data_IF_322031284753
#
_entry.id   IF_322031284753
#
_cell.length_a   1.000
_cell.length_b   1.000
_cell.length_c   1.000
_cell.angle_alpha   90.00
_cell.angle_beta   90.00
_cell.angle_gamma   90.00
#
_symmetry.space_group_name_H-M   'P 1'
#
loop_
_entity.id
_entity.type
_entity.pdbx_description
1 polymer ?
#
# COMPACT_ATOMS: atom_id res chain seq x y z
N UNK A 1 -9.45 -0.78 22.77
CA UNK A 1 -10.62 -1.36 22.46
C UNK A 1 -11.54 -0.08 23.12
N UNK A 2 -12.24 0.56 22.49
CA UNK A 2 -13.39 1.58 22.65
C UNK A 2 -13.38 3.21 22.92
N UNK A 3 -12.61 3.52 22.03
CA UNK A 3 -12.93 5.27 22.01
C UNK A 3 -14.11 5.32 21.11
N UNK A 4 -15.42 4.73 22.02
CA UNK A 4 -16.95 5.66 21.98
C UNK A 4 -17.33 7.04 21.42
N UNK A 5 -16.39 7.40 22.13
CA UNK A 5 -16.54 9.56 22.25
C UNK A 5 -15.82 10.14 21.45
N UNK A 6 -14.15 9.73 21.02
CA UNK A 6 -13.30 10.31 20.54
C UNK A 6 -12.49 9.34 19.49
N UNK A 7 -11.93 10.08 18.34
CA UNK A 7 -11.47 9.77 17.38
C UNK A 7 -9.50 8.93 18.55
N UNK A 8 -9.22 7.92 18.00
CA UNK A 8 -7.53 7.35 18.38
C UNK A 8 -6.99 8.46 18.33
N UNK A 9 -5.42 8.41 18.96
CA UNK A 9 -4.78 9.23 18.31
C UNK A 9 -3.93 8.31 17.58
N UNK A 10 -4.01 9.09 16.14
CA UNK A 10 -2.91 8.60 14.76
C UNK A 10 -1.68 9.22 15.21
N UNK A 11 -0.54 8.57 14.32
CA UNK A 11 0.98 8.92 14.36
C UNK A 11 1.05 8.84 12.40
N UNK A 12 1.81 10.18 12.50
CA UNK A 12 2.82 9.82 11.18
C UNK A 12 4.15 9.55 11.04
N UNK A 13 4.43 8.50 10.18
CA UNK A 13 5.76 7.65 10.40
C UNK A 13 5.83 7.84 8.81
N UNK A 14 7.39 8.20 8.50
CA UNK A 14 7.59 7.74 7.26
C UNK A 14 8.74 6.39 7.54
N UNK A 15 8.19 5.65 6.47
CA UNK A 15 8.75 4.35 6.23
C UNK A 15 10.29 4.53 4.74
N UNK A 16 11.46 3.61 5.42
CA UNK A 16 12.87 4.15 4.39
C UNK A 16 12.50 2.38 4.12
N UNK A 17 12.82 1.66 3.09
CA UNK A 17 12.71 0.67 2.53
C UNK A 17 13.66 0.40 1.59
N UNK A 18 15.01 -0.87 1.46
CA UNK A 18 15.34 -1.52 0.72
C UNK A 18 14.26 -1.70 -0.24
N UNK A 19 14.83 -1.67 -1.67
CA UNK A 19 14.35 -2.21 -2.54
C UNK A 19 13.79 -4.40 -2.54
N UNK A 20 14.80 -4.57 -1.74
CA UNK A 20 14.31 -6.22 -1.94
C UNK A 20 13.68 -6.49 -0.78
N UNK A 21 13.41 -5.86 0.15
CA UNK A 21 12.57 -6.16 1.40
C UNK A 21 11.33 -5.56 0.99
N UNK A 22 11.05 -4.66 -0.10
CA UNK A 22 10.10 -3.72 0.48
C UNK A 22 8.80 -4.75 0.14
N UNK A 23 8.74 -5.72 -0.58
CA UNK A 23 7.63 -6.79 -0.62
C UNK A 23 7.26 -7.31 0.72
N UNK A 24 8.04 -8.00 0.99
CA UNK A 24 8.10 -8.91 2.85
C UNK A 24 7.25 -7.49 3.42
N UNK A 25 7.94 -6.83 3.68
CA UNK A 25 7.69 -5.40 4.63
C UNK A 25 6.05 -5.02 4.88
N UNK A 26 5.63 -4.82 3.22
CA UNK A 26 4.34 -4.11 3.04
C UNK A 26 3.55 -5.79 2.94
N UNK A 27 3.90 -6.59 2.90
CA UNK A 27 2.82 -7.98 2.97
C UNK A 27 2.92 -7.49 4.23
N UNK A 28 3.46 -8.22 5.33
CA UNK A 28 3.14 -7.87 7.01
C UNK A 28 2.34 -6.69 7.13
N UNK A 29 2.84 -5.62 6.50
CA UNK A 29 1.73 -4.20 7.45
C UNK A 29 0.44 -4.47 6.52
N UNK A 30 0.47 -5.39 5.61
CA UNK A 30 -0.97 -5.41 4.98
C UNK A 30 -2.17 -6.60 6.12
N UNK A 31 -0.82 -7.55 6.61
CA UNK A 31 -1.96 -8.69 7.15
C UNK A 31 -2.16 -7.88 8.51
N UNK A 32 -1.32 -7.02 9.32
CA UNK A 32 -1.22 -6.50 10.38
C UNK A 32 -2.87 -5.28 10.47
N UNK A 33 -2.62 -4.74 9.24
CA UNK A 33 -4.13 -4.08 8.84
C UNK A 33 -4.30 -2.70 9.83
N UNK A 34 -3.63 -2.08 10.25
CA UNK A 34 -3.08 -0.97 11.40
C UNK A 34 -2.62 0.15 10.63
N UNK A 35 -2.28 0.17 9.11
CA UNK A 35 -1.88 1.30 8.93
C UNK A 35 -2.70 1.76 7.47
N UNK A 36 -2.49 2.68 7.12
CA UNK A 36 -3.09 4.04 6.07
C UNK A 36 -1.61 4.49 5.40
N UNK A 37 -1.86 4.49 4.02
CA UNK A 37 -0.99 4.61 3.15
C UNK A 37 -1.38 6.11 3.08
N UNK A 38 -0.38 7.38 2.38
CA UNK A 38 -0.43 8.64 1.92
C UNK A 38 -0.44 8.33 0.21
N UNK A 39 -0.79 8.56 -0.66
CA UNK A 39 -0.30 9.15 -1.85
C UNK A 39 0.93 10.22 -2.05
N UNK A 40 2.20 9.46 -2.28
CA UNK A 40 3.13 10.65 -2.02
C UNK A 40 2.99 11.61 -3.61
N UNK A 41 2.62 10.83 -4.92
CA UNK A 41 2.50 11.02 -6.12
C UNK A 41 1.31 11.29 -6.73
N UNK A 42 0.90 12.52 -6.19
CA UNK A 42 -0.49 12.75 -6.57
C UNK A 42 -0.44 13.40 -7.88
N UNK A 43 0.88 13.88 -8.26
CA UNK A 43 0.78 14.43 -9.85
C UNK A 43 1.31 13.73 -11.00
N UNK A 44 1.69 12.41 -10.46
CA UNK A 44 2.59 11.22 -11.53
C UNK A 44 0.53 10.60 -12.01
N UNK A 45 0.69 10.31 -12.88
CA UNK A 45 -0.39 9.44 -13.58
C UNK A 45 -0.36 7.99 -13.34
N UNK A 46 -1.24 7.36 -13.36
CA UNK A 46 -1.11 6.06 -13.05
C UNK A 46 -0.23 5.17 -14.15
N UNK A 47 -0.34 5.59 -15.70
CA UNK A 47 0.66 5.28 -16.31
C UNK A 47 2.47 5.26 -16.28
N UNK A 48 2.70 6.15 -15.34
CA UNK A 48 4.02 6.77 -15.32
C UNK A 48 4.15 5.84 -14.33
N UNK A 49 3.57 5.46 -13.17
CA UNK A 49 3.78 5.26 -11.88
C UNK A 49 4.81 3.90 -12.33
N UNK A 50 5.92 3.57 -11.14
CA UNK A 50 7.14 2.06 -10.97
C UNK A 50 6.56 1.30 -11.76
N UNK A 51 5.62 0.78 -10.99
CA UNK A 51 5.30 -0.57 -10.58
C UNK A 51 3.93 -1.54 -11.50
N UNK A 52 3.89 0.10 -12.61
CA UNK A 52 2.33 0.06 -13.39
C UNK A 52 2.09 -1.28 -14.54
N UNK A 53 3.60 -2.25 -14.74
CA UNK A 53 3.64 -3.26 -15.54
C UNK A 53 3.21 -4.61 -14.76
N UNK A 54 3.65 -4.43 -13.08
CA UNK A 54 3.08 -5.05 -12.36
C UNK A 54 1.80 -5.34 -11.84
N UNK A 55 0.96 -4.48 -11.59
CA UNK A 55 -0.17 -4.44 -11.39
C UNK A 55 -1.23 -4.53 -12.69
N UNK A 56 -0.35 -4.34 -14.48
CA UNK A 56 -0.94 -5.36 -15.18
C UNK A 56 -0.87 -6.92 -15.32
N UNK A 57 0.07 -6.99 -15.01
CA UNK A 57 0.38 -8.68 -15.30
C UNK A 57 -1.23 -9.75 -14.15
N UNK A 58 -0.91 -8.48 -12.83
CA UNK A 58 -1.91 -9.15 -11.59
C UNK A 58 -3.36 -8.82 -12.54
N UNK A 59 -3.92 -7.97 -13.15
CA UNK A 59 -5.19 -7.80 -13.33
C UNK A 59 -5.09 -8.75 -14.86
N UNK A 60 -4.11 -8.71 -15.58
CA UNK A 60 -4.25 -10.17 -16.52
C UNK A 60 -4.24 -11.67 -16.46
N UNK A 61 -3.74 -12.03 -14.76
CA UNK A 61 -3.87 -12.83 -14.49
C UNK A 61 -5.68 -13.61 -14.16
N UNK A 62 -6.02 -12.29 -13.18
CA UNK A 62 -7.07 -12.02 -12.21
C UNK A 62 -8.46 -12.33 -14.01
N UNK A 63 -7.94 -11.89 -14.88
CA UNK A 63 -8.56 -12.07 -16.14
C UNK A 63 -8.87 -13.33 -16.61
N UNK A 64 -7.95 -14.02 -16.77
CA UNK A 64 -7.94 -15.47 -17.01
C UNK A 64 -8.65 -16.63 -15.93
N UNK A 65 -8.52 -16.14 -14.81
CA UNK A 65 -9.23 -17.02 -13.33
C UNK A 65 -10.69 -16.74 -13.19
N UNK A 66 -11.47 -15.26 -14.04
CA UNK A 66 -12.61 -15.09 -14.07
C UNK A 66 -13.42 -16.28 -15.46
#
# INVERSE_FOLDING_TARGET
MGSLFRSEAMCLAQLFLQSEAAYSCVSELGELGLVQFRDLNPGVNTFQRRFVNDVRRCDEMERKLR
#
